data_IF_430563890180
#
_entry.id   IF_430563890180
#
_cell.length_a   1.000
_cell.length_b   1.000
_cell.length_c   1.000
_cell.angle_alpha   90.00
_cell.angle_beta   90.00
_cell.angle_gamma   90.00
#
_symmetry.space_group_name_H-M   'P 1'
#
loop_
_entity.id
_entity.type
_entity.pdbx_description
1 polymer ?
#
# COMPACT_ATOMS: atom_id res chain seq x y z
N UNK A 1 -44.21 45.19 -22.00
CA UNK A 1 -44.07 43.57 -22.21
C UNK A 1 -43.57 42.62 -21.40
N UNK A 2 -45.07 42.14 -20.30
CA UNK A 2 -44.53 41.47 -19.21
C UNK A 2 -44.05 39.97 -19.59
N UNK A 3 -43.27 39.68 -18.59
CA UNK A 3 -42.38 38.73 -18.86
C UNK A 3 -43.27 37.66 -17.88
N UNK A 4 -43.78 36.68 -18.53
CA UNK A 4 -44.52 35.84 -17.26
C UNK A 4 -43.74 35.24 -16.25
N UNK A 5 -44.19 35.56 -15.32
CA UNK A 5 -43.10 34.88 -14.10
C UNK A 5 -43.26 33.88 -13.86
N UNK A 6 -44.42 32.83 -14.32
CA UNK A 6 -44.07 31.21 -13.67
C UNK A 6 -43.21 30.74 -15.15
N UNK A 7 -43.83 31.11 -16.25
CA UNK A 7 -42.11 30.62 -17.55
C UNK A 7 -40.79 31.04 -16.99
N UNK A 8 -40.43 32.09 -16.32
CA UNK A 8 -38.82 32.22 -15.79
C UNK A 8 -38.79 31.75 -14.75
N UNK A 9 -39.44 31.14 -13.94
CA UNK A 9 -39.26 30.42 -12.39
C UNK A 9 -39.22 28.86 -13.25
N UNK A 10 -39.53 28.71 -13.92
CA UNK A 10 -39.47 27.42 -14.71
C UNK A 10 -38.47 27.29 -15.47
N UNK A 11 -37.80 28.02 -15.98
CA UNK A 11 -36.82 28.37 -16.85
C UNK A 11 -35.22 28.23 -15.29
N UNK A 12 -35.39 28.75 -14.73
CA UNK A 12 -34.30 28.57 -13.32
C UNK A 12 -34.24 27.33 -12.77
N UNK A 13 -35.36 26.65 -12.68
CA UNK A 13 -35.95 25.24 -12.58
C UNK A 13 -35.02 24.55 -12.65
N UNK A 14 -35.14 24.36 -14.95
CA UNK A 14 -34.39 23.58 -15.11
C UNK A 14 -33.35 23.83 -15.21
N UNK A 15 -32.40 25.28 -15.25
CA UNK A 15 -31.22 25.26 -15.18
C UNK A 15 -30.33 24.92 -13.86
N UNK A 16 -31.15 25.01 -12.91
CA UNK A 16 -30.32 24.56 -11.47
C UNK A 16 -30.17 23.18 -11.85
N UNK A 17 -31.23 22.49 -11.99
CA UNK A 17 -31.30 20.95 -12.11
C UNK A 17 -30.33 20.08 -13.38
N UNK A 18 -29.85 20.91 -14.27
CA UNK A 18 -28.98 21.07 -15.04
C UNK A 18 -27.56 21.12 -14.83
N UNK A 19 -27.32 22.29 -14.27
CA UNK A 19 -26.08 22.29 -12.68
C UNK A 19 -26.40 21.30 -11.91
N UNK A 20 -27.06 20.42 -11.07
CA UNK A 20 -26.87 19.56 -10.64
C UNK A 20 -26.52 18.08 -10.92
N UNK A 21 -27.35 18.47 -11.96
CA UNK A 21 -26.74 17.08 -12.92
C UNK A 21 -25.34 17.05 -13.51
N UNK A 22 -25.22 17.88 -13.90
CA UNK A 22 -23.35 18.06 -14.84
C UNK A 22 -22.42 18.12 -12.78
N UNK A 23 -23.09 18.41 -12.44
CA UNK A 23 -21.80 18.95 -11.28
C UNK A 23 -22.08 16.97 -10.36
N UNK A 24 -22.94 16.37 -10.83
CA UNK A 24 -23.03 14.68 -10.02
C UNK A 24 -22.01 14.03 -11.42
N UNK A 25 -22.33 14.52 -12.48
CA UNK A 25 -21.61 13.64 -13.52
C UNK A 25 -20.23 13.91 -13.54
N UNK A 26 -19.67 14.98 -13.04
CA UNK A 26 -18.36 15.66 -12.70
C UNK A 26 -17.75 15.03 -11.26
N UNK A 27 -18.31 14.60 -10.68
CA UNK A 27 -18.09 13.64 -9.31
C UNK A 27 -17.82 12.26 -9.73
N UNK A 28 -18.21 11.49 -10.96
CA UNK A 28 -18.13 10.36 -11.12
C UNK A 28 -17.20 10.29 -11.70
N UNK A 29 -16.32 11.27 -12.54
CA UNK A 29 -15.03 10.62 -13.19
C UNK A 29 -14.15 10.88 -12.67
N UNK A 30 -13.94 11.35 -11.34
CA UNK A 30 -12.50 10.94 -10.33
C UNK A 30 -12.34 9.64 -9.58
N UNK A 31 -11.83 8.65 -11.30
CA UNK A 31 -11.41 7.41 -10.61
C UNK A 31 -10.03 7.39 -11.41
N UNK A 32 -8.81 8.03 -10.41
CA UNK A 32 -7.52 7.60 -11.25
C UNK A 32 -7.24 6.03 -10.88
N UNK A 33 -6.84 5.77 -11.90
CA UNK A 33 -6.44 4.56 -12.00
C UNK A 33 -5.01 4.30 -11.90
N UNK A 34 -4.64 4.05 -10.71
CA UNK A 34 -3.38 4.03 -10.08
C UNK A 34 -2.50 2.98 -10.89
N UNK A 35 -1.63 3.43 -11.85
CA UNK A 35 -1.44 2.00 -12.33
C UNK A 35 -0.29 1.31 -11.96
N UNK A 36 -0.58 0.82 -11.25
CA UNK A 36 0.11 0.27 -10.56
C UNK A 36 -0.56 -1.40 -9.48
N UNK A 37 0.00 -2.57 -9.70
CA UNK A 37 -0.48 -3.56 -8.86
C UNK A 37 0.16 -3.47 -7.12
N UNK A 38 -0.93 -3.68 -6.46
CA UNK A 38 -1.16 -3.64 -5.12
C UNK A 38 -1.64 -4.87 -5.04
N UNK A 39 -1.12 -5.84 -3.73
CA UNK A 39 -1.10 -6.84 -3.01
C UNK A 39 -1.26 -6.68 -1.44
N UNK A 40 -1.92 -6.70 -0.56
CA UNK A 40 -2.02 -6.79 1.02
C UNK A 40 -2.21 -8.65 1.56
N UNK A 41 -1.58 -9.12 2.60
CA UNK A 41 -2.20 -10.12 3.04
C UNK A 41 -2.27 -9.77 4.79
N UNK A 42 -3.49 -9.43 5.38
CA UNK A 42 -3.82 -9.32 6.61
C UNK A 42 -3.45 -10.47 7.89
N UNK A 43 -2.92 -9.84 8.96
CA UNK A 43 -2.48 -11.07 9.54
C UNK A 43 -3.20 -10.96 10.97
N UNK A 44 -3.02 -12.41 11.45
CA UNK A 44 -3.53 -12.81 12.54
C UNK A 44 -3.43 -11.52 13.61
N UNK A 45 -4.26 -11.68 14.85
CA UNK A 45 -4.39 -10.34 15.56
C UNK A 45 -2.62 -10.95 16.98
N UNK A 46 -2.34 -12.06 16.48
CA UNK A 46 -0.94 -12.14 17.03
C UNK A 46 0.29 -11.57 16.91
N UNK A 47 -0.15 -10.85 15.62
CA UNK A 47 0.83 -9.79 14.72
C UNK A 47 1.90 -10.74 13.93
N UNK A 48 2.73 -10.07 13.24
CA UNK A 48 3.59 -10.13 12.36
C UNK A 48 4.60 -11.43 12.81
N UNK A 49 4.45 -12.89 12.31
CA UNK A 49 5.37 -13.74 12.46
C UNK A 49 6.66 -13.67 12.16
N UNK A 50 7.71 -14.79 12.56
CA UNK A 50 9.02 -14.81 11.74
C UNK A 50 8.99 -15.59 10.08
N UNK A 51 7.87 -16.48 9.86
CA UNK A 51 7.74 -16.80 9.44
C UNK A 51 7.40 -15.69 7.95
N UNK A 52 8.12 -15.85 6.85
CA UNK A 52 8.15 -14.82 6.00
C UNK A 52 6.24 -14.52 5.66
N UNK A 53 6.07 -13.83 5.07
CA UNK A 53 4.86 -13.92 3.62
C UNK A 53 5.11 -13.85 2.43
N UNK A 54 4.36 -14.61 1.89
CA UNK A 54 4.71 -15.14 0.37
C UNK A 54 3.74 -14.21 -0.76
N UNK A 55 4.20 -13.57 -1.59
CA UNK A 55 3.36 -13.04 -2.44
C UNK A 55 3.77 -13.60 -4.09
N UNK A 56 2.45 -14.42 -4.72
CA UNK A 56 2.64 -15.06 -5.91
C UNK A 56 2.55 -13.38 -6.53
N UNK A 57 2.97 -13.53 -7.76
CA UNK A 57 2.58 -12.09 -8.38
C UNK A 57 2.55 -12.61 -9.95
N UNK A 58 1.43 -11.78 -10.24
CA UNK A 58 0.61 -11.92 -11.74
C UNK A 58 1.68 -12.14 -12.68
N UNK A 59 1.52 -12.64 -14.06
CA UNK A 59 2.53 -12.49 -15.28
C UNK A 59 1.97 -11.11 -15.50
N UNK A 60 1.25 -10.99 -15.86
CA UNK A 60 0.71 -9.32 -16.32
C UNK A 60 0.89 -8.48 -15.65
N UNK A 61 1.41 -8.76 -14.51
CA UNK A 61 2.37 -7.09 -13.73
C UNK A 61 3.61 -7.00 -14.40
N UNK A 62 4.14 -8.26 -14.32
CA UNK A 62 5.63 -8.42 -14.30
C UNK A 62 6.01 -8.46 -16.48
N UNK A 63 5.22 -8.46 -16.93
CA UNK A 63 4.82 -8.42 -18.37
C UNK A 63 6.17 -7.77 -18.99
N UNK A 64 6.66 -6.45 -18.82
CA UNK A 64 7.43 -5.30 -19.05
C UNK A 64 7.80 -4.13 -18.67
N UNK A 65 8.79 -3.77 -18.91
CA UNK A 65 9.85 -2.43 -18.42
C UNK A 65 10.51 -2.33 -17.01
N UNK A 66 10.44 -1.09 -16.43
CA UNK A 66 10.97 -0.74 -15.50
C UNK A 66 10.03 -0.88 -14.36
N UNK A 67 10.23 -1.04 -13.36
CA UNK A 67 9.35 -1.34 -12.25
C UNK A 67 10.22 -0.57 -11.09
N UNK A 68 8.90 0.03 -10.15
CA UNK A 68 9.36 0.55 -8.67
C UNK A 68 8.79 -0.39 -7.85
N UNK A 69 9.33 -1.42 -6.20
CA UNK A 69 8.93 -1.99 -5.71
C UNK A 69 8.94 -1.39 -4.40
N UNK A 70 7.44 -1.48 -3.78
CA UNK A 70 7.09 -0.44 -2.51
C UNK A 70 6.82 -1.97 -1.79
N UNK A 71 7.17 -1.94 -0.31
CA UNK A 71 6.58 -2.70 0.62
C UNK A 71 5.39 -1.60 1.53
N UNK A 72 4.56 -2.37 1.82
CA UNK A 72 3.17 -1.49 2.83
C UNK A 72 3.42 -2.01 4.31
N UNK A 73 2.95 -1.32 4.93
CA UNK A 73 2.94 -1.76 6.54
C UNK A 73 1.91 -1.07 7.20
N UNK A 74 0.85 -2.08 7.21
CA UNK A 74 -0.38 -1.44 8.65
C UNK A 74 -0.42 -1.81 10.22
N UNK A 75 0.05 -0.32 10.57
CA UNK A 75 0.61 -0.40 12.39
C UNK A 75 -0.59 0.07 12.75
N UNK A 76 -1.15 -0.60 14.41
CA UNK A 76 -1.76 0.18 15.31
C UNK A 76 -1.06 0.91 16.48
N UNK A 77 -1.67 1.48 17.10
CA UNK A 77 -0.97 2.04 18.91
C UNK A 77 0.00 0.70 19.46
N UNK A 78 -0.60 -0.07 18.96
CA UNK A 78 0.22 -1.57 19.63
C UNK A 78 1.66 -1.72 18.81
N UNK A 79 2.01 -1.51 18.33
CA UNK A 79 3.39 -1.35 18.10
C UNK A 79 4.50 -0.69 18.93
N UNK A 80 5.23 -1.51 19.15
CA UNK A 80 5.92 -1.16 19.95
C UNK A 80 7.27 -0.33 20.37
N UNK A 81 7.39 -0.34 18.95
CA UNK A 81 8.89 -0.08 17.99
C UNK A 81 8.51 1.23 17.55
N UNK A 82 10.16 2.16 17.11
CA UNK A 82 9.77 3.13 16.14
C UNK A 82 10.52 2.91 15.08
N UNK A 83 10.53 2.04 15.07
CA UNK A 83 11.38 1.40 13.51
C UNK A 83 11.19 -0.04 13.46
N UNK A 84 11.33 -0.57 12.21
CA UNK A 84 11.25 -1.55 11.73
C UNK A 84 12.06 -2.96 10.49
N UNK A 85 13.15 -3.78 11.40
CA UNK A 85 13.84 -4.94 10.75
C UNK A 85 12.96 -5.83 9.49
N UNK A 86 13.10 -5.59 8.10
CA UNK A 86 12.26 -6.44 7.28
C UNK A 86 13.47 -7.01 6.50
N UNK A 87 13.25 -8.52 6.00
CA UNK A 87 14.18 -9.01 4.97
C UNK A 87 13.35 -9.38 4.02
N UNK A 88 13.14 -8.98 2.75
CA UNK A 88 12.37 -9.04 1.73
C UNK A 88 13.65 -9.80 0.11
N UNK A 89 12.77 -10.37 -0.29
CA UNK A 89 13.69 -11.23 -1.21
C UNK A 89 12.30 -11.79 -2.46
N UNK A 90 13.00 -11.42 -3.51
CA UNK A 90 12.41 -11.96 -4.82
C UNK A 90 12.64 -13.43 -5.59
N UNK A 91 12.31 -13.95 -5.65
CA UNK A 91 12.73 -15.50 -6.79
C UNK A 91 12.01 -15.30 -7.78
N UNK A 92 11.98 -16.15 -8.64
CA UNK A 92 12.18 -16.78 -9.78
C UNK A 92 12.21 -18.00 -9.98
N UNK A 93 10.84 -19.07 -10.47
CA UNK A 93 11.34 -20.34 -10.12
C UNK A 93 11.72 -21.04 -8.72
N UNK A 94 13.04 -21.40 -8.86
CA UNK A 94 13.55 -21.85 -7.45
C UNK A 94 14.89 -20.74 -7.37
N UNK A 95 15.12 -20.49 -7.74
CA UNK A 95 15.94 -19.44 -7.90
C UNK A 95 15.67 -18.28 -7.39
N UNK A 96 16.73 -17.92 -5.84
CA UNK A 96 16.59 -16.52 -5.69
C UNK A 96 17.12 -15.54 -6.45
N UNK A 97 16.76 -14.42 -6.70
CA UNK A 97 17.12 -13.36 -7.39
C UNK A 97 17.76 -12.62 -6.96
N UNK A 98 17.13 -12.00 -5.82
CA UNK A 98 18.04 -10.77 -4.83
C UNK A 98 17.02 -11.06 -3.05
N UNK A 99 17.82 -10.46 -2.11
CA UNK A 99 17.72 -10.84 -0.86
C UNK A 99 17.92 -9.59 -0.15
N UNK A 100 17.41 -8.71 0.43
CA UNK A 100 17.22 -7.58 1.02
C UNK A 100 17.33 -7.15 2.98
N UNK A 101 18.12 -6.84 3.55
CA UNK A 101 17.71 -6.85 4.87
C UNK A 101 17.47 -5.39 4.64
N UNK A 102 16.32 -4.89 5.22
CA UNK A 102 15.93 -3.27 4.84
C UNK A 102 15.70 -2.52 6.60
N UNK A 103 15.44 -1.34 7.07
CA UNK A 103 15.43 -1.29 8.20
C UNK A 103 14.32 0.50 8.10
N UNK A 104 13.56 0.91 8.42
CA UNK A 104 12.69 1.88 8.40
C UNK A 104 11.93 2.18 9.17
N UNK A 105 12.24 3.62 9.32
CA UNK A 105 11.54 3.89 10.66
C UNK A 105 9.80 4.40 10.44
N UNK A 106 9.51 4.07 11.20
CA UNK A 106 7.52 4.10 11.48
C UNK A 106 7.44 5.29 12.19
N UNK A 107 7.82 5.64 13.12
CA UNK A 107 7.18 7.36 14.19
C UNK A 107 8.34 7.96 13.90
N UNK A 108 7.98 9.47 14.17
CA UNK A 108 8.83 10.61 13.99
C UNK A 108 9.46 10.66 15.86
N UNK A 109 10.60 11.71 15.50
CA UNK A 109 11.18 11.75 17.19
C UNK A 109 10.20 11.66 18.37
N UNK A 110 8.91 12.35 17.99
CA UNK A 110 8.00 12.90 18.98
C UNK A 110 7.15 12.04 19.61
N UNK A 111 7.40 10.43 18.79
CA UNK A 111 6.27 9.76 19.02
C UNK A 111 5.38 9.34 17.96
N UNK A 112 4.95 10.29 17.06
CA UNK A 112 3.64 10.21 16.11
C UNK A 112 4.77 9.19 14.77
N UNK A 113 3.35 8.54 14.27
CA UNK A 113 2.97 7.74 13.30
C UNK A 113 3.68 8.21 12.12
N UNK A 114 4.79 7.41 11.26
CA UNK A 114 4.89 8.65 9.84
C UNK A 114 3.91 7.73 8.83
N UNK A 115 2.85 7.00 9.29
CA UNK A 115 2.05 6.53 8.15
C UNK A 115 0.59 6.97 8.12
N UNK A 116 0.15 7.11 7.01
CA UNK A 116 -0.98 7.56 6.66
C UNK A 116 -2.35 7.27 7.17
N UNK A 117 -3.26 7.46 7.93
CA UNK A 117 -4.66 7.13 8.38
C UNK A 117 -5.45 8.10 9.29
N UNK A 118 -6.64 7.67 8.85
CA UNK A 118 -6.98 8.74 10.01
C UNK A 118 -7.92 8.00 11.03
N UNK A 119 -7.57 7.17 11.07
CA UNK A 119 -7.86 5.80 12.51
C UNK A 119 -6.80 5.58 13.13
N UNK A 120 -6.70 4.46 14.31
CA UNK A 120 -5.48 3.81 14.79
C UNK A 120 -5.03 3.55 13.95
N UNK A 121 -4.77 2.77 13.03
CA UNK A 121 -3.95 2.06 12.03
C UNK A 121 -3.78 3.24 10.97
N UNK A 122 -2.51 3.44 10.54
CA UNK A 122 -1.58 3.64 9.72
C UNK A 122 -1.03 3.01 9.06
N UNK A 123 -1.31 2.94 7.51
CA UNK A 123 -0.18 2.68 6.35
C UNK A 123 0.58 3.36 6.01
N UNK A 124 1.38 2.94 5.99
CA UNK A 124 3.18 2.73 5.60
C UNK A 124 3.60 2.55 4.28
N UNK A 125 3.81 3.36 3.18
CA UNK A 125 4.50 3.21 1.73
C UNK A 125 5.75 3.29 2.10
N UNK A 126 6.48 1.69 1.95
CA UNK A 126 7.88 1.75 2.02
C UNK A 126 8.65 1.66 0.93
N UNK A 127 9.84 2.71 0.22
CA UNK A 127 10.35 2.48 -0.57
C UNK A 127 11.41 0.63 -0.63
N UNK A 128 11.58 0.18 -1.35
CA UNK A 128 12.03 -1.21 -1.67
C UNK A 128 13.73 -1.01 -2.36
N UNK A 129 12.88 -0.74 -3.65
CA UNK A 129 13.47 -0.93 -4.61
C UNK A 129 13.57 -0.20 -5.71
N UNK A 130 13.94 0.75 -6.80
CA UNK A 130 14.48 1.13 -7.60
C UNK A 130 14.34 0.64 -8.67
N UNK A 131 13.61 1.02 -10.11
CA UNK A 131 14.66 0.09 -11.58
C UNK A 131 14.60 -0.93 -11.63
N UNK A 132 13.70 -2.07 -10.89
CA UNK A 132 14.01 -3.52 -11.27
C UNK A 132 13.41 -4.02 -12.56
N UNK A 133 14.10 -4.81 -12.95
CA UNK A 133 13.32 -5.65 -14.41
C UNK A 133 13.12 -7.11 -13.59
N UNK A 134 12.13 -7.43 -13.81
CA UNK A 134 11.75 -8.76 -13.50
C UNK A 134 12.36 -9.88 -14.31
N UNK A 135 12.77 -11.08 -14.09
CA UNK A 135 13.93 -11.78 -14.87
C UNK A 135 12.30 -12.62 -15.26
N UNK A 136 12.72 -13.78 -16.72
CA UNK A 136 11.79 -14.18 -17.65
C UNK A 136 11.23 -15.58 -16.80
N UNK A 137 11.80 -15.68 -15.80
CA UNK A 137 11.80 -17.10 -15.36
C UNK A 137 10.19 -16.97 -14.07
N UNK A 138 9.18 -18.11 -14.87
CA UNK A 138 8.09 -18.20 -13.72
C UNK A 138 8.65 -19.35 -12.56
N UNK A 139 7.58 -19.36 -11.82
CA UNK A 139 6.80 -18.24 -11.14
C UNK A 139 7.77 -17.21 -10.68
N UNK A 140 6.89 -16.22 -10.38
CA UNK A 140 7.94 -14.85 -9.78
C UNK A 140 7.09 -14.66 -8.01
N UNK A 141 7.28 -14.75 -7.28
CA UNK A 141 7.18 -14.47 -6.15
C UNK A 141 8.18 -13.46 -4.96
N UNK A 142 7.38 -12.78 -4.39
CA UNK A 142 8.09 -11.78 -2.90
C UNK A 142 7.37 -12.42 -2.22
N UNK A 143 8.78 -12.49 -0.83
CA UNK A 143 8.69 -12.96 0.51
C UNK A 143 9.05 -11.63 1.61
N UNK A 144 8.35 -11.42 2.51
CA UNK A 144 8.57 -10.45 3.38
C UNK A 144 8.92 -10.98 4.61
N UNK A 145 9.27 -11.27 5.21
CA UNK A 145 9.94 -11.73 6.89
C UNK A 145 9.96 -10.42 7.90
N UNK A 146 9.81 -10.22 8.69
CA UNK A 146 10.42 -9.56 10.19
C UNK A 146 11.60 -10.03 10.25
N UNK A 147 12.73 -9.01 10.61
CA UNK A 147 13.68 -9.21 11.90
C UNK A 147 13.96 -8.49 12.72
N UNK A 148 13.05 -8.50 13.37
CA UNK A 148 13.05 -7.18 14.59
C UNK A 148 13.63 -8.41 15.70
N UNK A 149 14.65 -7.59 17.06
CA UNK A 149 14.97 -7.70 17.75
C UNK A 149 14.71 -7.37 18.91
N UNK A 150 14.69 -8.31 20.19
CA UNK A 150 14.57 -7.45 21.53
C UNK A 150 15.91 -6.85 21.73
N UNK A 151 16.25 -5.63 22.22
CA UNK A 151 17.33 -5.26 22.76
C UNK A 151 17.65 -6.43 23.77
N UNK A 152 18.99 -6.96 23.94
CA UNK A 152 19.57 -8.01 24.82
C UNK A 152 19.65 -9.15 24.60
N UNK A 153 18.96 -9.37 23.74
CA UNK A 153 18.11 -11.31 23.03
C UNK A 153 18.87 -11.29 21.71
N UNK A 154 19.66 -12.46 21.71
CA UNK A 154 20.19 -12.99 20.40
C UNK A 154 18.78 -13.71 19.81
N UNK A 155 17.92 -13.70 20.38
CA UNK A 155 16.71 -14.12 19.23
C UNK A 155 15.88 -13.43 19.32
N UNK A 156 15.37 -13.27 17.74
CA UNK A 156 14.57 -12.59 17.22
C UNK A 156 13.17 -12.45 17.93
N UNK A 157 12.26 -11.64 17.88
CA UNK A 157 11.06 -11.66 18.00
C UNK A 157 9.80 -12.28 17.45
N UNK A 158 9.50 -13.48 18.25
CA UNK A 158 8.49 -14.44 17.50
C UNK A 158 7.33 -13.94 16.92
N UNK A 159 6.68 -12.76 17.38
CA UNK A 159 5.75 -12.48 16.74
C UNK A 159 5.91 -11.12 17.46
N UNK A 160 5.59 -10.09 16.16
CA UNK A 160 5.43 -8.51 16.13
C UNK A 160 4.16 -8.06 16.22
N UNK A 161 4.27 -7.86 17.44
CA UNK A 161 2.35 -6.88 17.90
C UNK A 161 2.20 -5.29 16.97
N UNK A 162 1.05 -5.52 16.89
CA UNK A 162 0.61 -4.13 16.31
C UNK A 162 0.73 -3.49 14.78
N UNK A 163 1.17 -4.85 13.91
CA UNK A 163 1.19 -5.04 12.66
C UNK A 163 0.08 -5.86 12.17
N UNK A 164 -0.97 -5.29 11.48
CA UNK A 164 -2.10 -5.52 11.19
C UNK A 164 -1.79 -6.47 10.07
N UNK A 165 -1.47 -5.66 8.86
CA UNK A 165 -0.86 -6.48 7.60
C UNK A 165 0.02 -5.92 6.59
N UNK A 166 0.67 -6.65 5.79
CA UNK A 166 1.76 -6.63 4.91
C UNK A 166 1.69 -6.49 3.67
N UNK A 167 2.01 -5.43 2.67
CA UNK A 167 1.59 -5.42 1.38
C UNK A 167 2.84 -5.56 0.75
N UNK A 168 2.96 -5.19 -0.91
CA UNK A 168 3.67 -5.21 -1.76
C UNK A 168 2.85 -4.28 -2.46
N UNK A 169 3.13 -3.18 -3.67
CA UNK A 169 3.05 -2.63 -4.72
C UNK A 169 4.40 -2.71 -5.51
N UNK A 170 3.81 -3.23 -6.87
CA UNK A 170 4.59 -2.64 -7.85
C UNK A 170 4.08 -1.64 -9.08
N UNK A 171 5.06 -0.81 -9.14
CA UNK A 171 4.83 0.77 -9.83
C UNK A 171 5.62 0.62 -11.40
N UNK A 172 4.77 1.42 -12.05
CA UNK A 172 5.97 1.50 -13.38
C UNK A 172 6.50 2.74 -12.95
N UNK A 173 7.97 2.75 -13.62
CA UNK A 173 8.77 3.59 -13.14
C UNK A 173 8.60 5.06 -14.57
#
# INVERSE_FOLDING_TARGET
MMINKNKMNNLIRRLNNMVLLCFILICLISCESDSGYTNYKSLSKDGFSSSPIVFNIPENVIDSGIKNLFIHLRNDNNYPYSNIFLIASVQAGNDLIFKDTLEYSMANPDGSWIGKGFTEVKDSKLWWKEGFVFPKERPISISIGQAVRSFGKEKGVSRLKGIESVGISIEDQ
#
